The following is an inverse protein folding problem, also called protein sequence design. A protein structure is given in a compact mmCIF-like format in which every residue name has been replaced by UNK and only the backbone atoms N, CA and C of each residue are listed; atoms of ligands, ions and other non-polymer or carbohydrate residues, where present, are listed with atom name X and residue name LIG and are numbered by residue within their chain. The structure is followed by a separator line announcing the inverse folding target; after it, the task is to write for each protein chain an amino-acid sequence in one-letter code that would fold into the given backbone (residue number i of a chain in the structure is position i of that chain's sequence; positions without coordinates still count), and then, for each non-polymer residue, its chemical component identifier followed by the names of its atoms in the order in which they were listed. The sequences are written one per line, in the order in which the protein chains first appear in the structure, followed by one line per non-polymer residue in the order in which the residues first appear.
data_IF_150541716700
#
_entry.id   IF_150541716700
#
_cell.length_a   1.000
_cell.length_b   1.000
_cell.length_c   1.000
_cell.angle_alpha   90.00
_cell.angle_beta   90.00
_cell.angle_gamma   90.00
#
_symmetry.space_group_name_H-M   'P 1'
#
loop_
_entity.id
_entity.type
_entity.pdbx_description
1 polymer ?
#
# COMPACT_ATOMS: atom_id res chain seq x y z
N UNK A 1 1.65 -7.47 14.10
CA UNK A 1 1.15 -7.75 12.52
C UNK A 1 2.20 -6.49 12.40
N UNK A 2 3.22 -6.67 10.49
CA UNK A 2 3.50 -5.52 9.61
C UNK A 2 2.47 -5.00 9.57
N UNK A 3 2.58 -3.88 9.05
CA UNK A 3 1.37 -2.76 8.31
C UNK A 3 1.69 -3.23 6.97
N UNK A 4 1.33 -4.64 6.02
CA UNK A 4 1.04 -4.46 4.77
C UNK A 4 1.00 -3.25 4.25
N UNK A 5 1.46 -2.68 3.09
CA UNK A 5 1.42 -1.24 2.76
C UNK A 5 1.22 -0.07 3.61
N UNK A 6 1.96 0.44 4.25
CA UNK A 6 1.59 1.56 5.17
C UNK A 6 1.06 2.92 4.50
N UNK A 7 1.64 2.89 3.36
CA UNK A 7 1.56 4.04 2.34
C UNK A 7 -0.26 4.12 1.98
N UNK A 8 -0.54 3.09 1.49
CA UNK A 8 -1.77 2.61 0.97
C UNK A 8 -2.96 2.35 2.61
N UNK A 9 -2.19 1.93 3.55
CA UNK A 9 -3.05 2.63 5.11
C UNK A 9 -3.56 3.46 5.12
N UNK A 10 -2.47 4.13 5.04
CA UNK A 10 -3.02 5.61 5.40
C UNK A 10 -3.82 6.57 5.01
N UNK A 11 -3.39 6.40 3.24
CA UNK A 11 -4.46 6.65 2.07
C UNK A 11 -5.69 6.43 2.73
N UNK A 12 -6.22 5.36 2.89
CA UNK A 12 -7.60 4.65 3.13
C UNK A 12 -8.05 5.40 3.85
N UNK A 13 -7.37 4.98 5.25
CA UNK A 13 -7.78 5.64 6.54
C UNK A 13 -8.28 7.43 6.31
N UNK A 14 -7.35 8.20 5.86
CA UNK A 14 -7.31 9.83 5.35
C UNK A 14 -8.68 9.51 4.45
N UNK A 15 -8.48 8.98 3.41
CA UNK A 15 -9.55 9.44 1.92
C UNK A 15 -10.93 9.00 2.32
N UNK A 16 -11.19 7.40 3.57
CA UNK A 16 -12.36 7.10 3.93
C UNK A 16 -13.52 8.22 4.66
N UNK A 17 -12.69 9.00 4.99
CA UNK A 17 -13.16 10.29 5.81
C UNK A 17 -14.20 11.07 4.95
N UNK A 18 -15.16 11.15 4.49
CA UNK A 18 -15.97 11.63 3.53
C UNK A 18 -15.68 13.58 3.64
N UNK A 19 -15.28 13.67 4.54
CA UNK A 19 -15.27 15.46 4.79
C UNK A 19 -13.58 16.08 4.34
N UNK A 20 -12.68 15.06 4.24
CA UNK A 20 -11.27 15.30 3.40
C UNK A 20 -11.84 14.94 1.85
N UNK A 21 -12.40 13.53 1.56
CA UNK A 21 -12.22 13.57 0.24
C UNK A 21 -13.58 14.71 -0.50
N UNK A 22 -14.35 15.56 0.25
CA UNK A 22 -14.93 16.25 -0.35
C UNK A 22 -14.14 17.57 -0.31
N UNK A 23 -13.10 18.12 0.87
CA UNK A 23 -12.13 18.83 0.97
C UNK A 23 -11.27 18.77 -0.73
N UNK A 24 -10.70 18.08 -0.72
CA UNK A 24 -9.81 17.51 -1.58
C UNK A 24 -10.91 17.35 -3.40
N UNK A 25 -11.78 17.37 -3.60
CA UNK A 25 -12.52 17.32 -4.77
C UNK A 25 -12.67 19.02 -5.08
N UNK A 26 -13.47 19.51 -3.75
CA UNK A 26 -13.35 21.43 -4.14
C UNK A 26 -12.21 21.98 -4.01
N UNK A 27 -11.13 21.51 -3.91
CA UNK A 27 -9.84 22.28 -3.89
C UNK A 27 -9.34 21.59 -5.27
N UNK A 28 -8.99 20.36 -5.66
CA UNK A 28 -7.81 19.73 -6.63
C UNK A 28 -8.61 19.54 -8.09
N UNK A 29 -9.51 18.85 -7.66
CA UNK A 29 -10.84 18.60 -9.32
C UNK A 29 -10.61 19.76 -10.39
N UNK A 30 -10.97 19.72 -11.34
CA UNK A 30 -11.07 20.18 -12.50
C UNK A 30 -12.43 21.60 -12.01
N UNK A 31 -12.20 22.63 -12.41
CA UNK A 31 -13.33 23.52 -11.98
C UNK A 31 -14.66 22.63 -12.74
N UNK A 32 -14.78 22.09 -14.38
CA UNK A 32 -15.79 22.01 -14.56
C UNK A 32 -16.23 20.16 -13.93
N UNK A 33 -15.43 20.32 -13.52
CA UNK A 33 -15.91 18.69 -12.81
C UNK A 33 -16.73 18.93 -11.68
N UNK A 34 -16.40 19.97 -10.86
CA UNK A 34 -17.12 20.24 -9.57
C UNK A 34 -18.15 20.81 -9.56
N UNK A 35 -18.27 21.91 -10.76
CA UNK A 35 -19.91 22.60 -11.23
C UNK A 35 -20.73 22.03 -11.31
N UNK A 36 -20.20 20.21 -11.80
CA UNK A 36 -22.02 19.57 -11.90
C UNK A 36 -22.02 18.62 -11.16
N UNK A 37 -21.10 18.75 -9.98
CA UNK A 37 -21.75 17.64 -8.92
C UNK A 37 -22.01 18.44 -7.71
N UNK A 38 -23.42 17.76 -6.82
CA UNK A 38 -24.01 18.24 -5.99
C UNK A 38 -22.82 17.21 -4.67
N UNK A 39 -21.76 18.07 -3.94
CA UNK A 39 -20.63 17.92 -3.36
C UNK A 39 -21.48 16.77 -1.98
N UNK A 40 -22.39 17.77 -1.57
CA UNK A 40 -23.44 17.40 -0.17
C UNK A 40 -23.83 15.89 -0.53
N UNK A 41 -23.69 15.29 -1.66
CA UNK A 41 -24.22 14.21 -1.74
C UNK A 41 -23.59 13.10 -2.13
N UNK A 42 -21.85 13.34 -1.38
CA UNK A 42 -21.06 12.55 -1.89
C UNK A 42 -21.08 11.30 -0.76
N UNK A 43 -21.21 9.86 -1.18
CA UNK A 43 -21.01 8.92 -0.16
C UNK A 43 -20.13 7.84 -0.56
N UNK A 44 -19.69 7.12 -0.20
CA UNK A 44 -18.67 5.99 0.16
C UNK A 44 -19.77 5.03 -0.12
N UNK A 45 -18.95 3.92 -1.02
CA UNK A 45 -19.96 2.69 -2.00
C UNK A 45 -19.26 1.25 -1.71
N UNK A 46 -18.37 1.47 -0.52
CA UNK A 46 -17.71 0.06 0.46
C UNK A 46 -18.97 -1.12 -0.10
N UNK A 47 -20.28 -0.88 0.82
CA UNK A 47 -20.95 -1.89 0.83
C UNK A 47 -21.81 -2.53 -0.27
N UNK A 48 -21.96 -1.73 -1.32
CA UNK A 48 -22.91 -1.91 -2.48
C UNK A 48 -22.14 -2.69 -3.64
N UNK A 49 -21.27 -3.16 -3.94
CA UNK A 49 -19.45 -4.07 -4.65
C UNK A 49 -19.56 -4.81 -3.69
N UNK A 50 -19.85 -5.43 -2.63
CA UNK A 50 -19.66 -6.63 -2.18
C UNK A 50 -20.27 -7.82 -2.82
N UNK A 51 -19.88 -8.26 -3.78
CA UNK A 51 -20.14 -9.63 -4.26
C UNK A 51 -19.37 -10.45 -3.92
N UNK A 52 -19.30 -11.64 -4.06
CA UNK A 52 -18.78 -13.36 -2.98
C UNK A 52 -17.63 -13.69 -3.83
N UNK A 53 -17.29 -12.85 -5.18
CA UNK A 53 -16.29 -12.92 -6.00
C UNK A 53 -15.50 -12.06 -6.14
N UNK A 54 -15.52 -10.86 -6.15
CA UNK A 54 -15.05 -9.76 -6.09
C UNK A 54 -13.70 -9.23 -5.12
N UNK A 55 -12.23 -8.91 -5.54
CA UNK A 55 -11.43 -8.78 -4.74
C UNK A 55 -12.03 -7.23 -3.83
N UNK A 56 -11.71 -7.62 -2.72
CA UNK A 56 -12.21 -6.35 -1.75
C UNK A 56 -11.33 -5.74 -1.77
N UNK A 57 -10.06 -5.11 -2.60
CA UNK A 57 -9.07 -3.92 -2.79
C UNK A 57 -9.57 -2.90 -3.96
N UNK A 58 -10.62 -2.76 -4.36
CA UNK A 58 -10.80 -1.91 -5.10
C UNK A 58 -12.40 -0.97 -4.53
N UNK A 59 -13.01 -1.79 -4.04
CA UNK A 59 -14.24 -0.82 -3.43
C UNK A 59 -14.06 -0.10 -2.25
N UNK A 60 -13.00 0.37 -1.87
CA UNK A 60 -12.66 0.51 -0.63
C UNK A 60 -12.59 2.30 -0.91
N UNK A 61 -12.31 2.49 -2.11
CA UNK A 61 -12.18 4.37 -2.13
C UNK A 61 -12.95 5.01 -3.89
N UNK A 62 -14.41 4.08 -3.53
CA UNK A 62 -15.04 4.46 -4.93
C UNK A 62 -16.54 5.16 -4.29
N UNK A 63 -16.16 6.45 -4.41
CA UNK A 63 -17.49 7.38 -4.18
C UNK A 63 -18.16 7.82 -5.00
N UNK A 64 -19.39 7.61 -4.84
CA UNK A 64 -20.89 8.26 -5.65
C UNK A 64 -21.48 9.63 -5.36
N UNK A 65 -21.39 10.20 -6.28
CA UNK A 65 -21.98 11.85 -6.26
C UNK A 65 -23.24 12.16 -7.14
N UNK A 66 -24.00 12.79 -6.60
CA UNK A 66 -25.39 12.83 -8.04
C UNK A 66 -25.00 14.25 -8.70
N UNK A 67 -25.57 13.82 -9.29
CA UNK A 67 -25.86 15.12 -11.13
C UNK A 67 -27.09 15.65 -11.29
N UNK A 68 -27.13 16.95 -11.26
CA UNK A 68 -28.74 17.05 -11.99
C UNK A 68 -29.85 16.62 -11.60
N UNK A 69 -29.85 16.41 -9.85
CA UNK A 69 -30.93 15.42 -9.04
C UNK A 69 -30.85 13.90 -9.38
N UNK A 70 -30.04 13.76 -10.32
CA UNK A 70 -29.80 11.99 -10.72
C UNK A 70 -28.72 10.85 -9.51
N UNK A 71 -29.53 10.46 -8.81
CA UNK A 71 -28.59 9.51 -7.53
C UNK A 71 -27.47 9.17 -8.06
N UNK A 72 -26.16 9.42 -7.10
CA UNK A 72 -24.78 8.24 -8.21
C UNK A 72 -24.43 8.03 -9.04
N UNK A 73 -24.57 9.22 -9.62
CA UNK A 73 -24.45 9.30 -11.54
C UNK A 73 -23.08 8.92 -11.66
N UNK A 74 -22.17 9.98 -11.03
CA UNK A 74 -20.80 10.28 -11.33
C UNK A 74 -20.16 9.53 -10.20
N UNK A 75 -19.25 8.52 -10.28
CA UNK A 75 -18.40 7.91 -9.54
C UNK A 75 -16.85 8.20 -9.57
N UNK A 76 -16.20 8.55 -8.36
CA UNK A 76 -14.80 8.95 -8.47
C UNK A 76 -14.32 7.58 -7.77
N UNK A 77 -13.17 7.05 -8.71
CA UNK A 77 -12.88 5.93 -8.18
C UNK A 77 -11.13 6.61 -7.78
N UNK A 78 -10.49 6.86 -6.68
CA UNK A 78 -9.32 6.79 -6.06
C UNK A 78 -8.83 5.56 -6.71
N UNK A 79 -7.53 5.86 -6.88
CA UNK A 79 -5.93 4.46 -6.66
C UNK A 79 -5.35 5.21 -6.22
N UNK A 80 -4.31 4.62 -5.22
CA UNK A 80 -2.98 5.06 -4.86
C UNK A 80 -2.39 4.17 -5.28
N UNK A 81 -1.07 5.01 -5.23
CA UNK A 81 0.39 4.35 -5.45
C UNK A 81 1.04 5.00 -4.94
N UNK A 82 2.24 4.47 -4.01
CA UNK A 82 3.47 4.85 -3.90
C UNK A 82 4.84 4.20 -4.84
N UNK A 83 4.52 3.49 -6.06
CA UNK A 83 5.58 3.49 -6.90
C UNK A 83 4.77 3.42 -8.56
N UNK A 84 5.46 4.19 -9.20
CA UNK A 84 5.22 3.87 -10.41
C UNK A 84 4.51 2.45 -10.83
N UNK A 85 3.39 2.28 -11.93
CA UNK A 85 2.50 1.48 -12.80
C UNK A 85 2.16 1.53 -13.78
N UNK A 86 3.02 0.47 -14.99
CA UNK A 86 3.41 0.71 -16.62
C UNK A 86 1.75 0.45 -16.77
N UNK A 87 0.90 -0.43 -16.43
CA UNK A 87 -0.50 -1.12 -16.51
C UNK A 87 -1.46 -0.24 -15.81
N UNK A 88 -1.39 1.03 -15.24
CA UNK A 88 -2.33 1.58 -14.60
C UNK A 88 -4.04 2.21 -15.21
N UNK A 89 -3.35 2.45 -16.60
CA UNK A 89 -4.87 2.58 -17.36
C UNK A 89 -5.55 1.45 -17.31
N UNK A 90 -4.62 0.23 -18.18
CA UNK A 90 -5.62 -1.07 -17.97
C UNK A 90 -5.98 -1.68 -16.71
N UNK A 91 -5.07 -1.36 -15.64
CA UNK A 91 -5.81 -1.86 -14.47
C UNK A 91 -7.05 -1.01 -13.88
N UNK A 92 -7.45 0.79 -14.19
CA UNK A 92 -8.37 1.51 -13.72
C UNK A 92 -9.55 0.78 -14.59
N UNK A 93 -9.32 0.50 -15.87
CA UNK A 93 -9.98 0.15 -16.96
C UNK A 93 -11.16 -1.17 -16.61
N UNK A 94 -10.72 -1.89 -15.70
CA UNK A 94 -10.68 -3.11 -15.39
C UNK A 94 -12.13 -3.55 -14.36
N UNK A 95 -11.50 -2.11 -13.43
CA UNK A 95 -12.23 -1.42 -12.08
C UNK A 95 -13.35 -0.70 -12.92
N UNK A 96 -13.55 0.23 -13.79
CA UNK A 96 -14.51 0.96 -14.43
C UNK A 96 -15.30 -0.11 -14.96
N UNK A 97 -15.42 -1.44 -15.77
CA UNK A 97 -15.88 -2.48 -15.87
C UNK A 97 -16.74 -3.51 -14.88
N UNK A 98 -16.33 -3.67 -13.74
CA UNK A 98 -16.45 -4.11 -12.59
C UNK A 98 -17.56 -3.55 -12.10
N UNK A 99 -17.38 -2.55 -11.62
CA UNK A 99 -18.34 -1.32 -11.49
C UNK A 99 -19.20 -0.83 -12.29
N UNK A 100 -19.41 -1.28 -13.37
CA UNK A 100 -20.62 -1.17 -14.33
C UNK A 100 -21.58 -2.34 -14.33
N UNK A 101 -20.42 -3.47 -14.63
CA UNK A 101 -21.52 -5.08 -14.45
C UNK A 101 -22.37 -5.18 -13.10
N UNK A 102 -21.37 -4.88 -11.92
CA UNK A 102 -22.41 -4.68 -10.64
C UNK A 102 -23.22 -3.42 -10.93
N UNK A 103 -23.38 -2.91 -11.20
CA UNK A 103 -24.54 -1.55 -11.75
C UNK A 103 -25.59 -2.56 -12.20
N UNK A 104 -24.93 -2.74 -13.68
CA UNK A 104 -26.18 -3.47 -14.61
C UNK A 104 -26.85 -4.47 -13.65
N UNK A 105 -26.69 -5.30 -12.81
CA UNK A 105 -26.83 -6.69 -12.51
C UNK A 105 -27.83 -6.01 -11.29
N UNK A 106 -26.72 -4.86 -10.55
CA UNK A 106 -28.21 -4.73 -8.92
C UNK A 106 -29.49 -3.33 -9.47
N UNK A 107 -29.00 -2.33 -10.36
CA UNK A 107 -30.35 -2.09 -11.06
C UNK A 107 -31.21 -1.87 -12.20
N UNK A 108 -30.63 -3.03 -12.91
CA UNK A 108 -31.85 -3.91 -13.83
C UNK A 108 -31.76 -2.70 -15.16
N UNK A 109 -30.58 -1.68 -15.36
CA UNK A 109 -30.55 -0.41 -16.01
C UNK A 109 -29.69 -0.68 -16.99
N UNK A 110 -29.77 -0.51 -18.02
CA UNK A 110 -29.02 -0.66 -19.15
C UNK A 110 -27.95 0.68 -19.76
N UNK A 111 -28.25 2.25 -18.62
CA UNK A 111 -27.61 3.30 -18.13
C UNK A 111 -26.31 2.71 -17.13
N UNK A 112 -25.30 3.12 -17.87
CA UNK A 112 -24.07 3.21 -17.26
C UNK A 112 -23.43 4.88 -16.35
N UNK A 113 -23.36 4.19 -15.14
CA UNK A 113 -22.47 5.73 -14.59
C UNK A 113 -21.19 6.51 -15.15
N UNK A 114 -20.79 7.72 -14.80
CA UNK A 114 -19.98 8.08 -15.52
C UNK A 114 -19.20 7.50 -14.37
N UNK A 115 -17.81 7.40 -14.47
CA UNK A 115 -16.39 7.23 -13.81
C UNK A 115 -15.49 7.69 -13.95
N UNK A 116 -15.11 8.61 -12.99
CA UNK A 116 -14.03 9.49 -13.11
C UNK A 116 -12.76 9.06 -12.37
N UNK A 117 -11.56 8.44 -13.24
CA UNK A 117 -10.33 7.30 -12.45
C UNK A 117 -9.26 8.79 -11.86
N UNK A 118 -9.24 9.04 -10.71
CA UNK A 118 -8.32 9.54 -9.76
C UNK A 118 -6.65 8.70 -9.76
N UNK A 119 -5.67 9.36 -9.85
CA UNK A 119 -4.32 8.35 -9.67
C UNK A 119 -3.79 9.50 -8.79
N UNK A 120 -3.96 8.96 -7.28
CA UNK A 120 -2.73 9.93 -6.42
C UNK A 120 -1.60 9.15 -6.23
N UNK A 121 -0.36 10.37 -6.76
CA UNK A 121 0.64 9.19 -7.04
C UNK A 121 1.96 9.70 -5.94
N UNK A 122 2.55 9.59 -4.97
CA UNK A 122 3.54 9.87 -4.08
C UNK A 122 5.02 9.22 -4.14
N UNK A 123 5.25 8.44 -5.37
CA UNK A 123 6.63 7.88 -4.94
C UNK A 123 7.57 8.70 -5.47
N UNK A 124 8.89 7.87 -5.24
CA UNK A 124 10.36 8.47 -5.31
C UNK A 124 10.43 9.00 -7.02
N UNK A 125 10.15 7.89 -7.98
CA UNK A 125 10.40 8.33 -9.63
C UNK A 125 9.54 8.94 -9.98
N UNK A 126 9.60 9.89 -11.24
CA UNK A 126 8.82 10.69 -11.99
C UNK A 126 8.05 9.89 -12.56
N UNK A 127 7.01 10.20 -12.79
CA UNK A 127 5.40 10.12 -13.17
C UNK A 127 5.83 10.06 -14.10
N UNK A 128 6.10 8.93 -15.51
CA UNK A 128 6.11 8.49 -16.64
C UNK A 128 5.08 7.83 -17.64
N UNK A 129 4.12 7.85 -16.94
CA UNK A 129 3.16 6.57 -17.03
C UNK A 129 2.35 7.49 -18.19
N UNK A 130 1.85 6.74 -18.96
CA UNK A 130 0.88 6.89 -20.36
C UNK A 130 -0.49 7.62 -18.97
N UNK A 131 -1.04 8.79 -19.85
CA UNK A 131 -2.34 8.53 -19.30
C UNK A 131 -3.69 8.66 -19.50
N UNK A 132 -3.64 7.80 -20.64
CA UNK A 132 -4.79 7.49 -21.70
C UNK A 132 -4.94 6.14 -21.71
N UNK A 133 -5.74 5.11 -22.37
CA UNK A 133 -5.93 3.66 -22.66
C UNK A 133 -5.52 3.62 -24.12
N UNK A 134 -5.48 4.67 -24.69
CA UNK A 134 -5.50 4.65 -26.09
C UNK A 134 -3.87 5.03 -26.37
N UNK A 135 -3.09 5.50 -25.27
CA UNK A 135 -1.77 5.79 -25.34
C UNK A 135 -1.37 4.33 -25.30
N UNK A 136 -1.87 3.23 -24.00
CA UNK A 136 -0.95 2.03 -24.57
C UNK A 136 -1.22 0.92 -25.58
N UNK A 137 -2.03 1.75 -26.54
CA UNK A 137 -2.10 0.99 -27.59
C UNK A 137 -1.26 1.12 -29.00
N UNK A 138 -0.64 -0.24 -29.06
CA UNK A 138 0.60 0.23 -30.53
C UNK A 138 -0.45 0.88 -31.92
N UNK A 139 0.40 1.85 -32.01
CA UNK A 139 0.12 2.76 -32.90
C UNK A 139 -1.07 3.56 -33.04
N UNK A 140 -1.69 3.49 -31.68
CA UNK A 140 -2.94 4.70 -31.62
C UNK A 140 -2.64 5.73 -32.02
N UNK A 141 -2.13 6.42 -31.93
CA UNK A 141 -1.80 7.79 -32.29
C UNK A 141 -1.41 8.41 -33.72
N UNK A 142 -1.22 7.14 -34.62
CA UNK A 142 -0.99 7.52 -35.82
C UNK A 142 -2.21 6.85 -36.80
N UNK A 143 -3.74 6.21 -35.82
CA UNK A 143 -4.80 5.74 -36.27
C UNK A 143 -5.86 6.98 -37.24
N UNK A 144 -6.02 6.63 -38.39
CA UNK A 144 -7.34 8.06 -38.50
C UNK A 144 -7.78 8.47 -37.36
N UNK A 145 -9.14 9.51 -37.35
CA UNK A 145 -9.72 9.84 -36.30
C UNK A 145 -11.00 9.33 -36.29
N UNK A 146 -11.64 8.56 -37.98
CA UNK A 146 -12.49 7.94 -38.15
C UNK A 146 -11.89 6.44 -37.54
N UNK A 147 -10.93 5.95 -37.70
CA UNK A 147 -10.30 5.05 -36.75
C UNK A 147 -10.70 4.85 -35.47
N UNK A 148 -9.97 5.62 -34.90
CA UNK A 148 -10.35 6.59 -33.52
C UNK A 148 -11.42 5.85 -32.81
N UNK A 149 -12.59 6.02 -33.37
CA UNK A 149 -13.63 5.73 -33.09
C UNK A 149 -14.51 4.43 -32.61
N UNK A 150 -13.24 3.81 -32.94
CA UNK A 150 -13.68 1.78 -32.90
C UNK A 150 -13.22 1.57 -31.76
N UNK A 151 -12.11 2.46 -31.22
CA UNK A 151 -10.97 1.56 -29.94
C UNK A 151 -11.49 2.90 -29.14
N UNK A 152 -11.75 1.65 -27.57
CA UNK A 152 -11.85 2.58 -26.66
C UNK A 152 -10.41 3.65 -25.96
N UNK A 153 -11.26 4.56 -25.19
CA UNK A 153 -10.11 5.49 -24.97
C UNK A 153 -10.88 5.94 -23.72
N UNK A 154 -10.08 6.62 -22.70
CA UNK A 154 -10.07 7.55 -21.24
C UNK A 154 -8.95 7.91 -21.26
N UNK A 155 -8.88 8.62 -19.66
CA UNK A 155 -7.98 9.45 -19.32
C UNK A 155 -8.36 9.47 -17.97
N UNK A 156 -7.57 8.96 -16.97
CA UNK A 156 -7.54 9.10 -15.56
C UNK A 156 -6.79 10.44 -15.00
N UNK A 157 -7.37 10.98 -14.11
CA UNK A 157 -6.79 12.48 -13.59
C UNK A 157 -5.57 12.05 -12.57
N UNK A 158 -4.85 12.64 -12.92
CA UNK A 158 -3.08 12.32 -12.13
C UNK A 158 -2.74 13.31 -11.20
N UNK A 159 -3.12 13.11 -9.86
CA UNK A 159 -2.04 14.36 -9.20
C UNK A 159 -0.64 13.77 -8.09
N UNK A 160 -0.05 14.00 -8.66
CA UNK A 160 1.54 13.59 -8.34
C UNK A 160 1.99 14.75 -7.38
N UNK A 161 2.04 14.38 -5.92
CA UNK A 161 1.84 15.07 -4.93
C UNK A 161 3.62 15.27 -4.66
N UNK A 162 4.60 14.12 -4.99
CA UNK A 162 5.97 13.93 -4.94
C UNK A 162 6.25 15.41 -5.53
N UNK A 163 5.79 15.74 -6.21
CA UNK A 163 5.83 17.24 -7.20
C UNK A 163 5.17 18.63 -6.57
N UNK A 164 4.63 18.38 -5.67
CA UNK A 164 3.37 19.82 -4.93
C UNK A 164 4.63 20.65 -4.07
N UNK A 165 4.58 22.00 -4.36
CA UNK A 165 4.89 23.02 -3.85
C UNK A 165 4.13 23.55 -2.96
N UNK A 166 4.83 23.85 -1.42
CA UNK A 166 3.75 24.30 -0.43
C UNK A 166 2.79 24.88 -0.86
N UNK A 167 2.57 25.78 -1.89
CA UNK A 167 1.66 26.76 -1.95
C UNK A 167 0.76 25.53 -3.06
N UNK A 168 0.66 24.33 -3.42
CA UNK A 168 0.06 23.58 -4.20
C UNK A 168 -1.14 22.65 -3.05
N UNK A 169 -0.48 22.66 -1.95
CA UNK A 169 -1.13 21.96 -0.63
C UNK A 169 -1.93 22.71 0.01
N UNK A 170 -3.21 22.73 -0.35
CA UNK A 170 -4.57 22.88 0.43
C UNK A 170 -5.45 22.28 0.82
N UNK A 171 -6.61 23.10 1.60
CA UNK A 171 -7.52 22.56 2.33
C UNK A 171 -7.43 22.13 3.53
N UNK A 172 -8.33 21.53 4.71
CA UNK A 172 -8.29 21.26 5.51
C UNK A 172 -6.98 20.68 6.66
N UNK A 173 -7.05 21.09 7.38
CA UNK A 173 -5.75 20.29 8.72
C UNK A 173 -5.56 18.59 8.07
N UNK A 174 -6.11 18.20 8.52
CA UNK A 174 -5.77 16.51 7.59
C UNK A 174 -5.63 16.14 6.60
N UNK A 175 -6.22 16.94 5.43
CA UNK A 175 -5.63 16.70 3.63
C UNK A 175 -4.36 17.61 3.36
N UNK A 176 -4.22 18.88 4.22
CA UNK A 176 -3.04 19.07 4.10
C UNK A 176 -1.61 18.39 4.78
N UNK A 177 -2.02 17.19 6.29
CA UNK A 177 -0.99 16.36 7.00
C UNK A 177 -0.86 15.47 6.03
N UNK A 178 -2.17 14.91 5.27
CA UNK A 178 -1.63 13.72 4.21
C UNK A 178 -0.33 13.97 3.19
N UNK A 179 -1.03 15.21 2.39
CA UNK A 179 -0.49 15.76 1.11
C UNK A 179 0.88 15.80 1.39
N UNK A 180 1.03 16.42 2.67
CA UNK A 180 2.83 17.18 2.89
C UNK A 180 3.55 16.08 3.67
N UNK A 181 3.15 14.71 4.30
CA UNK A 181 3.70 13.39 4.62
C UNK A 181 4.03 12.77 3.14
N UNK A 182 3.14 12.61 2.33
CA UNK A 182 2.90 12.02 0.76
C UNK A 182 4.35 12.06 0.17
N UNK A 183 4.41 13.59 0.08
CA UNK A 183 5.42 14.45 -0.88
C UNK A 183 6.63 14.43 0.10
N UNK A 184 7.07 14.68 1.64
CA UNK A 184 8.33 14.37 2.25
C UNK A 184 8.75 13.32 2.00
N UNK A 185 7.88 12.32 2.73
CA UNK A 185 8.47 11.07 2.98
C UNK A 185 9.39 10.05 2.31
N UNK A 186 9.61 10.60 0.90
CA UNK A 186 10.40 10.04 -0.38
C UNK A 186 11.67 11.15 -0.01
N UNK A 187 11.60 12.35 -0.29
CA UNK A 187 11.94 13.25 -1.02
C UNK A 187 13.21 13.60 0.65
N UNK A 188 12.48 14.07 1.83
CA UNK A 188 13.07 14.49 2.69
C UNK A 188 14.04 13.43 3.77
N UNK A 189 15.11 13.57 3.89
CA UNK A 189 15.86 13.13 5.40
C UNK A 189 15.68 13.12 6.39
N UNK A 190 15.87 12.67 7.54
CA UNK A 190 15.48 12.49 8.88
C UNK A 190 15.10 13.59 9.28
N UNK A 191 15.77 14.74 9.26
CA UNK A 191 15.35 15.88 9.89
C UNK A 191 14.06 16.69 9.02
N UNK A 192 14.03 16.82 7.75
CA UNK A 192 13.19 16.95 7.18
C UNK A 192 12.13 16.52 7.41
N UNK A 193 12.07 15.09 7.63
CA UNK A 193 10.63 14.64 8.12
C UNK A 193 10.59 15.03 10.04
N UNK A 194 11.53 15.50 10.61
CA UNK A 194 11.19 15.97 12.07
C UNK A 194 10.47 17.54 11.96
N UNK A 195 10.67 18.22 11.01
CA UNK A 195 10.08 19.38 10.70
C UNK A 195 8.32 18.83 10.07
N UNK A 196 8.54 18.01 9.15
CA UNK A 196 7.02 17.73 8.57
C UNK A 196 6.29 16.91 9.98
N UNK A 197 6.79 16.73 11.12
CA UNK A 197 5.90 16.14 11.73
C UNK A 197 5.45 17.77 12.52
N UNK A 198 6.47 18.61 12.81
CA UNK A 198 5.77 19.84 13.02
C UNK A 198 5.07 20.52 12.82
N UNK A 199 5.16 20.84 11.40
CA UNK A 199 4.24 21.09 10.43
C UNK A 199 2.76 20.69 10.70
N UNK A 200 2.58 19.16 10.55
CA UNK A 200 1.67 18.67 10.80
C UNK A 200 0.80 18.92 12.69
N UNK A 201 1.57 19.05 13.45
CA UNK A 201 1.04 19.34 14.79
C UNK A 201 0.87 20.54 14.69
N UNK A 202 1.24 22.05 13.88
CA UNK A 202 0.48 23.04 14.00
C UNK A 202 -0.75 23.04 13.17
N UNK A 203 -0.73 22.08 12.02
CA UNK A 203 -1.91 21.56 11.52
C UNK A 203 -3.14 21.06 12.52
N UNK A 204 -2.55 20.32 12.93
CA UNK A 204 -3.39 19.60 14.24
C UNK A 204 -3.97 20.88 15.06
N UNK A 205 -3.70 22.04 15.64
CA UNK A 205 -4.23 22.44 16.12
C UNK A 205 -5.50 23.23 15.92
N UNK A 206 -5.83 23.44 14.04
CA UNK A 206 -6.77 24.05 13.39
C UNK A 206 -8.51 23.17 13.98
N UNK A 207 -8.02 21.99 14.10
CA UNK A 207 -9.61 20.48 14.22
C UNK A 207 -9.99 21.60 15.90
N UNK A 208 -11.22 21.67 15.03
CA UNK A 208 -12.56 21.89 16.68
C UNK A 208 -12.39 20.63 17.52
N UNK A 209 -12.15 19.35 17.09
CA UNK A 209 -12.21 18.54 17.61
C UNK A 209 -11.05 17.89 18.01
N UNK A 210 -10.43 17.89 18.99
CA UNK A 210 -9.52 17.92 19.52
C UNK A 210 -9.53 16.05 19.95
N UNK A 211 -10.17 15.64 20.50
CA UNK A 211 -10.02 14.32 20.34
C UNK A 211 -9.82 12.87 18.95
N UNK A 212 -10.51 13.57 17.61
CA UNK A 212 -10.45 13.36 16.53
C UNK A 212 -8.90 13.92 16.50
N UNK A 213 -8.73 14.47 16.45
CA UNK A 213 -7.12 15.44 16.17
C UNK A 213 -6.54 14.27 16.44
N UNK A 214 -5.98 14.22 18.10
CA UNK A 214 -5.37 12.95 18.12
C UNK A 214 -5.37 11.80 17.82
N UNK A 215 -6.28 11.21 17.30
CA UNK A 215 -6.53 9.70 16.74
C UNK A 215 -6.18 9.66 15.70
N UNK A 216 -6.15 10.93 14.63
CA UNK A 216 -5.40 10.99 13.60
C UNK A 216 -3.57 11.47 13.62
N UNK A 217 -3.45 11.90 14.20
CA UNK A 217 -1.68 12.38 14.27
C UNK A 217 -1.23 11.13 15.17
N UNK A 218 -1.78 10.12 15.87
CA UNK A 218 -1.49 9.24 16.08
C UNK A 218 -1.26 7.81 14.85
N UNK A 219 -2.33 7.81 14.34
CA UNK A 219 -2.01 7.43 12.53
C UNK A 219 -1.15 7.91 12.12
N UNK A 220 -0.83 9.14 12.32
CA UNK A 220 0.14 9.72 10.86
C UNK A 220 1.70 9.56 11.69
N UNK A 221 1.81 9.46 12.87
CA UNK A 221 2.91 9.14 13.30
C UNK A 221 3.83 8.02 13.31
N UNK A 222 2.35 6.71 13.59
CA UNK A 222 2.71 5.60 13.18
C UNK A 222 3.30 5.45 11.70
N UNK A 223 2.44 5.90 10.76
CA UNK A 223 2.52 5.99 9.73
C UNK A 223 4.37 6.37 9.09
N UNK A 224 4.70 7.72 9.70
CA UNK A 224 6.05 7.96 9.80
C UNK A 224 7.05 6.65 10.54
N UNK A 225 7.10 6.45 11.19
CA UNK A 225 7.99 5.99 12.12
C UNK A 225 7.75 4.02 11.32
N UNK A 226 7.07 3.63 10.60
CA UNK A 226 6.86 2.47 9.53
C UNK A 226 7.54 3.19 8.27
N UNK A 227 7.46 3.96 7.99
CA UNK A 227 8.11 4.45 5.87
C UNK A 227 9.86 4.64 6.31
N UNK A 228 9.97 3.85 6.88
CA UNK A 228 11.70 2.94 6.92
C UNK A 228 12.95 3.64 7.44
N UNK A 229 12.72 5.26 8.06
CA UNK A 229 13.38 5.66 8.39
C UNK A 229 13.27 5.54 9.92
N UNK A 230 14.94 5.54 10.12
CA UNK A 230 14.96 5.64 11.79
C UNK A 230 15.14 6.56 12.03
N UNK A 231 14.88 6.68 13.90
CA UNK A 231 14.55 7.91 14.47
C UNK A 231 15.57 7.07 15.99
N UNK A 232 16.40 7.84 16.42
CA UNK A 232 16.79 7.63 17.48
C UNK A 232 16.81 8.56 18.79
N UNK A 233 16.75 8.28 19.94
CA UNK A 233 16.26 8.27 21.08
C UNK A 233 16.45 10.00 21.36
N UNK A 234 17.29 10.86 20.96
CA UNK A 234 17.75 12.10 20.75
C UNK A 234 17.02 12.97 19.66
N UNK A 235 16.49 11.87 18.31
CA UNK A 235 15.31 12.70 17.81
C UNK A 235 14.07 12.49 18.10
N UNK A 236 14.10 11.23 19.01
CA UNK A 236 12.76 11.18 20.09
C UNK A 236 12.35 12.39 20.40
N UNK A 237 13.25 12.80 21.73
CA UNK A 237 13.32 14.02 22.38
C UNK A 237 12.95 15.60 21.26
N UNK A 238 13.56 15.61 20.76
CA UNK A 238 13.90 17.01 19.91
C UNK A 238 12.27 16.90 19.16
N UNK A 239 11.71 15.55 18.52
CA UNK A 239 10.47 15.33 18.39
C UNK A 239 9.12 15.97 19.20
N UNK A 240 9.41 15.84 20.39
CA UNK A 240 8.49 15.20 21.70
C UNK A 240 8.46 17.18 22.01
N UNK A 241 9.51 17.81 22.23
CA UNK A 241 9.68 18.86 22.76
C UNK A 241 9.41 20.07 21.61
N UNK A 242 9.41 19.40 20.91
CA UNK A 242 8.70 20.80 18.99
C UNK A 242 6.76 20.30 19.57
N UNK A 243 6.78 18.93 19.18
CA UNK A 243 5.01 18.64 19.01
C UNK A 243 4.46 19.31 20.46
N UNK A 244 5.18 19.37 21.49
CA UNK A 244 5.01 20.07 22.52
C UNK A 244 4.48 21.38 23.09
N UNK A 245 5.44 22.40 22.31
CA UNK A 245 5.02 23.74 21.94
C UNK A 245 4.02 23.45 20.17
N UNK A 246 3.84 22.86 19.86
CA UNK A 246 2.99 22.97 18.63
C UNK A 246 1.90 22.48 19.07
N UNK A 247 1.23 21.37 19.39
CA UNK A 247 0.51 20.91 19.68
C UNK A 247 0.23 19.95 20.61
N UNK A 248 0.41 20.29 22.69
CA UNK A 248 0.38 20.33 23.65
C UNK A 248 0.54 18.74 24.24
N UNK A 249 -0.99 18.62 23.42
CA UNK A 249 -2.03 17.53 23.74
C UNK A 249 -1.22 16.02 22.89
N UNK A 250 -0.50 16.41 21.93
CA UNK A 250 -0.06 15.47 20.93
C UNK A 250 1.15 14.70 21.55
N UNK A 251 1.98 15.26 22.48
CA UNK A 251 3.29 15.03 22.97
C UNK A 251 3.07 13.69 23.55
N UNK A 252 2.52 13.64 24.29
CA UNK A 252 2.18 12.04 25.21
C UNK A 252 2.16 11.40 24.49
N UNK A 253 1.33 11.23 22.92
CA UNK A 253 1.13 10.17 21.93
C UNK A 253 2.34 9.94 21.42
N UNK A 254 3.21 10.58 21.11
CA UNK A 254 4.70 10.50 20.62
C UNK A 254 5.21 9.21 21.32
N UNK A 255 5.15 9.63 22.99
CA UNK A 255 5.84 8.55 23.65
C UNK A 255 5.41 6.93 23.87
N UNK A 256 3.95 7.28 24.36
CA UNK A 256 3.04 6.33 23.72
C UNK A 256 3.59 5.62 23.01
N UNK A 257 3.09 5.94 21.84
CA UNK A 257 3.25 5.54 20.09
C UNK A 257 5.23 4.85 19.87
N UNK A 258 5.72 5.44 20.33
CA UNK A 258 7.48 5.42 20.43
C UNK A 258 7.50 3.90 21.16
N UNK A 259 7.22 3.59 22.52
CA UNK A 259 7.23 3.25 23.30
C UNK A 259 6.48 1.47 22.89
N UNK A 260 5.06 1.61 22.11
CA UNK A 260 4.78 0.60 21.58
C UNK A 260 5.47 0.10 20.27
N UNK A 261 5.89 0.59 19.31
CA UNK A 261 6.47 0.36 18.47
C UNK A 261 7.55 -0.49 19.03
N UNK A 262 8.53 0.11 19.96
CA UNK A 262 9.72 -0.58 20.45
C UNK A 262 9.38 -1.71 20.95
N UNK A 263 8.22 -2.03 21.56
CA UNK A 263 7.71 -3.10 22.29
C UNK A 263 7.29 -4.26 21.04
N UNK A 264 6.73 -4.18 19.74
CA UNK A 264 6.16 -4.63 18.80
C UNK A 264 7.27 -4.71 18.43
N UNK A 265 8.54 -4.10 17.85
CA UNK A 265 9.80 -4.09 17.41
C UNK A 265 10.67 -5.52 17.81
N UNK A 266 10.47 -5.57 19.08
CA UNK A 266 11.40 -6.48 20.15
C UNK A 266 10.74 -8.11 20.15
N UNK A 267 9.10 -7.59 20.26
CA UNK A 267 8.30 -9.08 19.94
C UNK A 267 8.46 -10.03 18.73
N UNK A 268 8.55 -9.10 17.61
CA UNK A 268 8.74 -9.41 16.59
C UNK A 268 10.48 -9.74 16.28
N UNK A 269 10.97 -9.41 16.58
CA UNK A 269 12.88 -9.49 16.55
C UNK A 269 12.64 -11.25 17.17
N UNK A 270 12.39 -11.47 18.38
CA UNK A 270 11.69 -12.62 19.09
C UNK A 270 11.24 -13.70 18.31
N UNK A 271 10.05 -13.36 17.60
CA UNK A 271 9.60 -13.94 16.98
C UNK A 271 10.08 -14.66 15.47
N UNK A 272 10.94 -14.06 14.99
CA UNK A 272 11.50 -13.92 13.44
C UNK A 272 12.90 -15.10 13.95
N UNK A 273 13.39 -14.36 15.22
CA UNK A 273 14.42 -15.35 16.02
C UNK A 273 14.82 -16.50 16.19
N UNK A 274 13.19 -16.72 17.08
CA UNK A 274 12.81 -18.34 16.91
C UNK A 274 12.59 -18.44 16.06
N UNK A 275 11.82 -18.36 15.11
CA UNK A 275 11.41 -19.20 13.04
C UNK A 275 13.24 -19.56 12.84
N UNK A 276 13.68 -18.50 12.32
CA UNK A 276 15.08 -19.14 12.29
C UNK A 276 15.51 -20.28 12.75
N UNK A 277 15.52 -19.64 13.80
CA UNK A 277 16.29 -21.08 14.84
C UNK A 277 15.77 -22.48 14.68
N UNK A 278 14.52 -21.99 14.67
CA UNK A 278 13.71 -23.46 14.46
C UNK A 278 14.35 -24.20 12.88
N UNK A 279 13.59 -23.69 12.43
CA UNK A 279 14.14 -24.02 10.83
C UNK A 279 15.81 -24.29 10.48
N UNK A 280 16.58 -23.21 10.86
CA UNK A 280 17.92 -24.42 11.27
C UNK A 280 18.51 -25.11 12.06
N UNK A 281 17.44 -25.44 13.10
CA UNK A 281 17.42 -26.37 14.07
C UNK A 281 17.18 -27.51 13.45
N UNK A 282 16.06 -27.67 12.44
CA UNK A 282 15.40 -29.01 11.51
C UNK A 282 16.34 -29.27 10.94
N UNK A 283 16.71 -28.57 10.14
CA UNK A 283 17.97 -29.10 9.03
C UNK A 283 19.03 -29.24 9.63
N UNK A 284 19.52 -28.70 10.76
CA UNK A 284 20.54 -29.32 11.00
C UNK A 284 20.19 -31.07 11.73
N UNK A 285 19.36 -31.10 12.36
CA UNK A 285 18.93 -32.41 12.58
C UNK A 285 18.82 -33.70 11.57
N UNK A 286 17.86 -32.93 10.57
CA UNK A 286 17.69 -33.72 9.00
C UNK A 286 18.95 -33.96 8.67
N UNK A 287 20.23 -33.45 8.50
CA UNK A 287 21.54 -33.60 8.27
C UNK A 287 22.00 -34.72 9.29
N UNK A 288 21.64 -34.16 9.85
CA UNK A 288 22.67 -35.51 10.94
C UNK A 288 21.44 -36.91 10.92
N UNK A 289 20.52 -37.24 11.22
CA UNK A 289 19.62 -38.10 10.72
C UNK A 289 19.98 -38.53 9.33
N UNK A 290 20.14 -37.92 7.91
CA UNK A 290 20.64 -38.20 6.34
C UNK A 290 21.88 -39.38 6.73
N UNK A 291 22.51 -38.57 6.82
CA UNK A 291 24.28 -38.68 7.33
C UNK A 291 24.24 -40.27 8.18
N UNK A 292 23.92 -40.27 9.33
CA UNK A 292 23.73 -41.41 9.97
C UNK A 292 22.60 -42.81 9.59
N UNK A 293 22.01 -42.13 8.74
CA UNK A 293 21.15 -43.50 7.97
C UNK A 293 21.71 -43.97 6.37
N UNK A 294 22.03 -42.80 5.83
CA UNK A 294 23.52 -43.45 5.17
C UNK A 294 24.44 -44.21 5.60
N UNK A 295 25.04 -43.62 6.89
CA UNK A 295 26.34 -44.37 6.76
C UNK A 295 25.94 -46.24 7.47
N UNK A 296 24.99 -45.61 7.97
CA UNK A 296 24.35 -47.32 8.84
C UNK A 296 24.43 -48.19 7.10
N UNK A 297 23.59 -47.61 6.30
CA UNK A 297 23.28 -48.32 4.79
C UNK A 297 24.54 -48.90 4.08
N UNK A 298 25.27 -47.99 3.89
CA UNK A 298 26.33 -48.01 3.00
C UNK A 298 28.17 -47.83 3.51
N UNK A 299 27.91 -47.67 4.74
CA UNK A 299 29.23 -47.66 5.25
C UNK A 299 29.60 -45.99 5.35
N UNK A 300 31.01 -45.89 5.51
CA UNK A 300 31.72 -44.75 6.04
C UNK A 300 31.54 -43.87 4.76
N UNK A 301 30.66 -42.91 4.72
CA UNK A 301 30.92 -42.14 3.78
C UNK A 301 31.89 -41.06 3.70
N UNK A 302 31.53 -40.79 2.43
CA UNK A 302 33.21 -39.95 1.96
C UNK A 302 32.66 -37.94 2.60
N UNK A 303 33.83 -37.70 2.85
CA UNK A 303 33.72 -35.75 3.40
C UNK A 303 33.07 -35.32 2.11
N UNK A 304 33.34 -35.55 0.85
CA UNK A 304 32.36 -34.35 0.14
C UNK A 304 31.01 -35.10 0.02
N UNK A 305 30.87 -35.99 0.02
CA UNK A 305 29.20 -36.79 -0.05
C UNK A 305 28.70 -35.59 1.66
N UNK A 306 29.08 -35.78 2.76
CA UNK A 306 28.26 -35.37 3.42
C UNK A 306 28.73 -33.70 3.94
N UNK A 307 29.34 -33.03 2.94
CA UNK A 307 29.49 -31.60 2.64
C UNK A 307 28.55 -31.26 1.62
N UNK A 308 28.35 -32.23 0.32
CA UNK A 308 26.97 -32.06 0.19
C UNK A 308 25.84 -31.80 0.79
N UNK A 309 25.18 -32.96 1.55
CA UNK A 309 23.96 -33.32 2.76
C UNK A 309 24.06 -31.79 3.02
N UNK A 310 24.94 -31.44 3.58
CA UNK A 310 24.87 -30.25 4.31
C UNK A 310 24.28 -28.85 3.87
N UNK A 311 24.76 -28.77 2.73
CA UNK A 311 24.18 -27.82 1.99
C UNK A 311 22.54 -27.84 1.22
N UNK A 312 22.04 -29.16 1.47
CA UNK A 312 20.80 -29.39 0.66
C UNK A 312 19.84 -28.22 1.63
N UNK A 313 18.50 -27.90 1.19
CA UNK A 313 17.13 -27.71 1.48
C UNK A 313 16.45 -28.95 2.49
N UNK A 314 15.31 -28.34 3.14
CA UNK A 314 14.63 -28.88 3.85
C UNK A 314 14.02 -30.27 3.31
N UNK A 315 13.12 -30.23 2.15
CA UNK A 315 12.46 -30.46 1.73
C UNK A 315 13.36 -32.01 0.66
N UNK A 316 14.45 -31.39 0.26
CA UNK A 316 15.69 -32.34 -0.80
C UNK A 316 15.97 -33.07 0.24
N UNK A 317 16.11 -33.00 1.63
CA UNK A 317 16.79 -33.60 3.02
C UNK A 317 15.40 -34.69 3.36
N UNK A 318 14.46 -34.60 3.17
CA UNK A 318 13.19 -35.56 3.47
C UNK A 318 12.74 -36.20 2.61
N UNK A 319 13.18 -36.15 1.47
CA UNK A 319 13.02 -37.00 -0.04
C UNK A 319 14.11 -37.65 0.05
N UNK A 320 15.46 -37.50 0.57
CA UNK A 320 16.55 -37.93 1.14
C UNK A 320 16.67 -39.38 2.19
N UNK A 321 15.84 -38.46 3.15
CA UNK A 321 15.74 -39.31 4.56
C UNK A 321 14.40 -40.72 4.01
N UNK A 322 13.41 -40.49 3.42
CA UNK A 322 12.22 -41.02 3.27
C UNK A 322 12.57 -42.09 2.26
N UNK A 323 13.67 -41.55 0.81
CA UNK A 323 13.65 -43.05 0.12
C UNK A 323 14.67 -43.82 0.37
N UNK A 324 15.01 -43.70 1.91
CA UNK A 324 16.60 -44.21 2.90
C UNK A 324 16.42 -45.79 2.27
N UNK A 325 15.19 -46.99 2.04
CA UNK A 325 15.33 -48.11 1.53
C UNK A 325 15.35 -48.81 -0.04
N UNK A 326 15.03 -47.71 -0.24
CA UNK A 326 15.01 -47.45 -1.90
C UNK A 326 16.22 -48.06 -3.03
N UNK A 327 17.00 -47.29 -2.22
CA UNK A 327 18.85 -46.59 -2.54
C UNK A 327 19.25 -48.36 -2.82
N UNK A 328 19.66 -48.38 -3.77
CA UNK A 328 21.14 -49.76 -3.49
C UNK A 328 22.37 -49.12 -3.28
N UNK A 329 22.59 -48.08 -3.53
CA UNK A 329 24.28 -47.59 -4.07
C UNK A 329 23.95 -45.89 -3.35
N UNK A 330 25.45 -45.45 -3.32
CA UNK A 330 25.75 -44.09 -3.58
C UNK A 330 25.38 -43.31 -4.63
N UNK A 331 25.35 -43.82 -6.06
CA UNK A 331 25.01 -43.21 -6.92
C UNK A 331 23.25 -42.70 -7.25
N UNK A 332 22.53 -43.62 -6.74
CA UNK A 332 21.07 -43.64 -6.81
C UNK A 332 20.72 -42.50 -5.93
N UNK A 333 21.47 -41.97 -4.78
CA UNK A 333 21.46 -40.72 -3.94
C UNK A 333 21.84 -39.03 -4.92
N UNK A 334 23.41 -39.77 -6.10
CA UNK A 334 23.45 -38.35 -6.73
C UNK A 334 22.61 -36.97 -7.46
N UNK A 335 21.71 -37.84 -7.39
CA UNK A 335 20.81 -37.20 -8.15
C UNK A 335 20.40 -35.99 -7.16
N UNK A 336 20.39 -36.14 -5.80
CA UNK A 336 19.70 -35.37 -5.01
C UNK A 336 21.20 -34.13 -4.11
N UNK A 337 21.93 -34.75 -4.32
CA UNK A 337 22.88 -34.46 -3.61
C UNK A 337 24.43 -33.34 -4.77
#
# INVERSE_FOLDING_TARGET
MKIQNPHDKMFKETFSNIEVTKDFINNYLPKSIVDIIDIETLEHQKDSFIDNNLNETFSDMLFGVNINNNKGYIYFLFEHKSYTSKNIAFQLLKYMIQIWELKIKNLQTNKLPIIIPLVIYHGKEKWDIRKTLGEMIEGYELLPKDVKEFVPNYKYILYDISRYRDEDIRGMAQLRIVLTIFRDIFIKDKEGLKETINIAAKYLRELEDKQTGIEYFETFLKYVFYSGKSFDEEDLKDIIENVEKAYPEGSGLIVTTAERLIKEGMEKGIEEGMEKGMEKGEKEGKVVIAIKLLTKKFGILPSETKDRIKNLDIETLDVLIDGIFEYNSLGDIEKFI
#
